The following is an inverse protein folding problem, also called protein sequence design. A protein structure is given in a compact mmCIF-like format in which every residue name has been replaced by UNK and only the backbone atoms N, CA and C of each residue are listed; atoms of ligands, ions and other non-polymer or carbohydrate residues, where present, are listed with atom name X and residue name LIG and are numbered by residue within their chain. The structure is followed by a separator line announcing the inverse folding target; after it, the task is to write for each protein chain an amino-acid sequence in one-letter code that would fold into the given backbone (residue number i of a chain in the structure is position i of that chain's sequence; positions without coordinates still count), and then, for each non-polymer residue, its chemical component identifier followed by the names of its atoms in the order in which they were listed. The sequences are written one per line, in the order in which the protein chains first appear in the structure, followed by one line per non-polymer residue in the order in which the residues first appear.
data_IF_014916455810
#
_entry.id   IF_014916455810
#
_cell.length_a   1.000
_cell.length_b   1.000
_cell.length_c   1.000
_cell.angle_alpha   90.00
_cell.angle_beta   90.00
_cell.angle_gamma   90.00
#
_symmetry.space_group_name_H-M   'P 1'
#
loop_
_entity.id
_entity.type
_entity.pdbx_description
1 polymer ?
#
# COMPACT_ATOMS: atom_id res chain seq x y z
N UNK A 1 18.30 -1.73 -4.09
CA UNK A 1 17.84 -0.66 -2.50
C UNK A 1 16.83 -0.99 -2.39
N UNK A 2 15.90 -0.63 -1.32
CA UNK A 2 14.13 -0.41 -1.08
C UNK A 2 14.11 0.50 -1.85
N UNK A 3 14.83 1.60 -2.00
CA UNK A 3 14.40 2.96 -3.07
C UNK A 3 13.79 2.44 -4.15
N UNK A 4 15.11 2.04 -4.59
CA UNK A 4 14.92 1.60 -6.10
C UNK A 4 14.22 0.51 -6.82
N UNK A 5 13.45 -0.06 -5.77
CA UNK A 5 12.62 -1.30 -5.67
C UNK A 5 11.20 -0.54 -6.23
N UNK A 6 11.02 0.73 -5.05
CA UNK A 6 9.86 1.75 -5.11
C UNK A 6 10.08 2.38 -6.67
N UNK A 7 10.81 2.66 -6.42
CA UNK A 7 10.65 3.98 -7.82
C UNK A 7 10.68 2.89 -9.18
N UNK A 8 10.67 1.58 -9.24
CA UNK A 8 9.94 0.69 -9.92
C UNK A 8 8.88 0.29 -10.55
N UNK A 9 7.72 0.87 -9.32
CA UNK A 9 6.78 0.25 -9.34
C UNK A 9 5.83 1.69 -9.57
N UNK A 10 6.96 3.02 -9.23
CA UNK A 10 5.60 3.98 -8.93
C UNK A 10 5.05 4.01 -10.36
N UNK A 11 5.63 4.50 -11.39
CA UNK A 11 4.68 4.56 -13.12
C UNK A 11 3.77 3.45 -13.11
N UNK A 12 3.39 2.43 -12.13
CA UNK A 12 2.03 2.21 -12.64
C UNK A 12 1.01 2.22 -11.17
N UNK A 13 1.43 2.93 -10.81
CA UNK A 13 0.31 3.75 -9.84
C UNK A 13 0.05 4.57 -9.87
N UNK A 14 1.12 5.78 -10.41
CA UNK A 14 1.01 7.19 -10.89
C UNK A 14 -0.26 7.97 -11.68
N UNK A 15 -0.07 6.95 -12.83
CA UNK A 15 -1.48 7.00 -13.46
C UNK A 15 -2.90 6.58 -13.01
N UNK A 16 -2.59 5.68 -12.22
CA UNK A 16 -4.62 5.37 -11.58
C UNK A 16 -4.75 6.42 -10.72
N UNK A 17 -6.06 6.34 -11.10
CA UNK A 17 -7.15 7.22 -10.64
C UNK A 17 -7.42 6.55 -8.94
N UNK A 18 -7.77 5.54 -8.12
CA UNK A 18 -8.12 4.54 -7.35
C UNK A 18 -6.57 3.77 -7.02
N UNK A 19 -6.53 3.52 -5.70
CA UNK A 19 -5.68 2.31 -4.89
C UNK A 19 -6.06 1.92 -3.79
N UNK A 20 -6.18 0.23 -3.31
CA UNK A 20 -6.30 -0.04 -2.30
C UNK A 20 -5.17 -0.61 -1.25
N UNK A 21 -5.24 -0.74 -0.28
CA UNK A 21 -4.43 -0.76 0.89
C UNK A 21 -5.00 -2.17 1.73
N UNK A 22 -3.64 -3.08 1.70
CA UNK A 22 -4.69 -4.25 2.50
C UNK A 22 -3.24 -4.33 3.66
N UNK A 23 -3.98 -4.41 4.75
CA UNK A 23 -3.14 -4.78 6.14
C UNK A 23 -3.98 -6.21 6.81
N UNK A 24 -3.38 -6.93 7.79
CA UNK A 24 -3.87 -7.61 9.07
C UNK A 24 -3.66 -7.53 10.41
N UNK A 25 -4.14 -7.27 11.29
CA UNK A 25 -4.07 -7.14 12.96
C UNK A 25 -3.29 -5.54 12.88
N UNK A 26 -2.25 -5.39 13.31
CA UNK A 26 -1.53 -4.43 13.99
C UNK A 26 -0.49 -2.93 12.02
N UNK A 27 -0.72 -4.59 11.27
CA UNK A 27 -0.29 -3.44 10.32
C UNK A 27 -1.80 -3.03 9.33
N UNK A 28 -2.64 -3.14 10.07
CA UNK A 28 -4.36 -2.54 9.16
C UNK A 28 -3.89 -1.09 9.57
N UNK A 29 -3.46 0.02 10.60
CA UNK A 29 -3.64 1.11 10.90
C UNK A 29 -2.26 1.29 9.92
N UNK A 30 -1.27 0.73 9.85
CA UNK A 30 0.20 1.11 8.90
C UNK A 30 -0.37 1.48 7.76
N UNK A 31 -1.14 0.42 7.14
CA UNK A 31 -1.84 1.05 5.66
C UNK A 31 -3.09 2.13 5.43
N UNK A 32 -3.78 2.08 6.24
CA UNK A 32 -4.53 3.25 6.62
C UNK A 32 -3.37 4.41 6.65
N UNK A 33 -2.57 5.00 7.37
CA UNK A 33 -1.59 5.88 7.23
C UNK A 33 -0.73 5.85 5.65
N UNK A 34 -0.71 4.72 4.68
CA UNK A 34 -0.08 4.70 3.75
C UNK A 34 -1.20 5.41 3.00
N UNK A 35 -2.51 4.97 2.44
CA UNK A 35 -3.31 5.32 1.98
C UNK A 35 -3.53 6.93 1.95
N UNK A 36 -3.61 7.03 3.53
CA UNK A 36 -3.62 8.57 3.58
C UNK A 36 -2.61 9.16 3.02
N UNK A 37 -1.41 9.03 3.38
CA UNK A 37 -0.28 9.78 2.27
C UNK A 37 -0.46 9.84 1.21
N UNK A 38 -1.02 8.88 0.41
CA UNK A 38 -0.97 8.70 -0.57
C UNK A 38 -2.39 9.61 -1.37
N UNK A 39 -3.41 9.70 -1.11
CA UNK A 39 -4.41 10.53 -1.03
C UNK A 39 -3.97 12.01 -0.69
N UNK A 40 -3.49 12.15 0.23
CA UNK A 40 -2.78 13.87 0.65
C UNK A 40 -2.17 14.45 -0.46
N UNK A 41 -1.02 13.76 -0.81
CA UNK A 41 -0.29 14.67 -1.79
C UNK A 41 -0.05 14.18 -3.14
N UNK A 42 -0.83 13.14 -3.30
CA UNK A 42 -1.35 12.36 -4.67
C UNK A 42 -2.26 12.45 -5.50
N UNK A 43 -3.08 12.74 -4.78
CA UNK A 43 -4.65 13.22 -5.18
C UNK A 43 -5.06 11.77 -5.89
N UNK A 44 -4.45 10.62 -5.45
CA UNK A 44 -5.32 9.18 -5.79
C UNK A 44 -6.49 9.09 -4.94
N UNK A 45 -7.01 8.43 -4.87
CA UNK A 45 -8.36 7.72 -3.91
C UNK A 45 -8.10 6.63 -3.80
N UNK A 46 -7.03 6.61 -2.60
CA UNK A 46 -6.69 5.85 -1.40
C UNK A 46 -7.53 5.27 -0.63
N UNK A 47 -7.62 3.84 -0.31
CA UNK A 47 -8.60 3.38 0.60
C UNK A 47 -7.68 1.90 1.64
N UNK A 48 -7.87 2.06 2.41
CA UNK A 48 -7.07 0.79 3.03
C UNK A 48 -8.60 0.14 3.73
N UNK A 49 -7.96 -1.37 3.59
CA UNK A 49 -8.97 -2.65 4.44
C UNK A 49 -8.22 -3.53 5.51
N UNK A 50 -8.78 -3.85 5.98
CA UNK A 50 -8.16 -5.21 7.00
C UNK A 50 -8.69 -6.28 5.65
N UNK A 51 -7.47 -7.15 5.38
CA UNK A 51 -7.12 -8.19 4.31
C UNK A 51 -8.54 -8.71 4.42
N UNK A 52 -8.82 -9.46 5.79
CA UNK A 52 -9.66 -10.30 5.98
C UNK A 52 -11.43 -9.71 5.90
N UNK A 53 -11.48 -8.26 5.25
CA UNK A 53 -12.45 -7.80 5.29
C UNK A 53 -13.05 -7.73 3.68
N UNK A 54 -12.24 -7.92 3.02
CA UNK A 54 -11.98 -7.82 1.57
C UNK A 54 -13.66 -8.34 0.83
N UNK A 55 -13.89 -9.42 1.42
CA UNK A 55 -15.02 -10.33 1.03
C UNK A 55 -16.38 -9.55 1.03
N UNK A 56 -16.78 -8.69 2.14
CA UNK A 56 -17.26 -7.63 2.60
C UNK A 56 -17.99 -6.81 1.97
N UNK A 57 -16.95 -6.48 0.71
CA UNK A 57 -17.47 -5.58 -0.76
C UNK A 57 -16.34 -5.07 -1.45
N UNK A 58 -15.10 -4.76 -0.93
CA UNK A 58 -14.42 -4.17 -1.32
C UNK A 58 -13.57 -5.23 -2.51
N UNK A 59 -13.22 -6.40 -2.12
CA UNK A 59 -13.26 -7.26 -3.48
C UNK A 59 -14.08 -6.99 -4.82
N UNK A 60 -15.15 -6.48 -4.68
CA UNK A 60 -16.00 -5.90 -6.01
C UNK A 60 -15.60 -5.08 -6.88
N UNK A 61 -14.15 -4.35 -6.07
CA UNK A 61 -13.34 -2.81 -6.70
C UNK A 61 -12.45 -3.61 -7.47
N UNK A 62 -11.68 -4.79 -7.26
CA UNK A 62 -10.65 -5.47 -7.80
C UNK A 62 -11.14 -5.39 -9.50
N UNK A 63 -9.97 -5.39 -9.99
CA UNK A 63 -9.74 -5.56 -11.79
C UNK A 63 -8.11 -5.12 -11.71
N UNK A 64 -7.88 -5.31 -13.08
CA UNK A 64 -6.66 -5.01 -13.51
C UNK A 64 -6.70 -3.29 -13.40
N UNK A 65 -6.94 -2.24 -13.34
CA UNK A 65 -6.72 -1.40 -13.37
C UNK A 65 -6.86 -0.30 -11.90
N UNK A 66 -6.72 -1.46 -10.85
CA UNK A 66 -6.60 -0.82 -9.01
C UNK A 66 -5.42 -1.07 -8.96
N UNK A 67 -4.18 -1.05 -8.21
CA UNK A 67 -3.39 -1.40 -7.81
C UNK A 67 -3.86 -1.33 -6.40
N UNK A 68 -3.23 -2.68 -6.06
CA UNK A 68 -3.45 -3.10 -4.38
C UNK A 68 -1.66 -3.20 -3.55
N UNK A 69 -2.15 -2.30 -3.01
CA UNK A 69 -0.76 -2.29 -2.20
C UNK A 69 -0.97 -3.19 -0.60
N UNK A 70 -0.11 -4.20 -0.55
CA UNK A 70 -0.38 -4.97 0.99
C UNK A 70 1.22 -5.03 1.62
N UNK A 71 1.08 -5.02 3.12
CA UNK A 71 2.02 -5.43 4.05
C UNK A 71 1.68 -6.60 4.30
N UNK A 72 2.94 -7.53 4.05
CA UNK A 72 3.28 -8.86 4.26
C UNK A 72 4.26 -9.30 5.00
N UNK A 73 4.50 -8.43 6.40
CA UNK A 73 4.99 -9.17 7.50
C UNK A 73 4.83 -10.44 8.12
N UNK A 74 6.28 -10.94 8.38
CA UNK A 74 5.98 -12.67 8.49
C UNK A 74 5.70 -12.43 10.12
N UNK A 75 4.51 -13.07 10.72
CA UNK A 75 4.03 -13.41 11.76
C UNK A 75 2.85 -14.56 12.02
N UNK A 76 2.36 -14.64 12.72
CA UNK A 76 1.16 -15.39 12.84
C UNK A 76 -0.32 -15.65 11.85
N UNK A 77 -0.06 -14.31 11.38
CA UNK A 77 -1.40 -13.59 10.33
C UNK A 77 -0.58 -13.62 8.52
N UNK A 78 0.54 -13.30 8.36
CA UNK A 78 0.93 -13.56 7.28
C UNK A 78 0.14 -15.01 6.11
N UNK A 79 0.08 -16.58 6.77
CA UNK A 79 -0.70 -17.44 5.67
C UNK A 79 -2.63 -16.70 5.38
N UNK A 80 -2.52 -16.03 6.23
CA UNK A 80 -4.13 -15.80 6.36
C UNK A 80 -3.75 -14.09 5.32
N UNK A 81 -3.23 -13.34 5.52
CA UNK A 81 -2.70 -12.33 4.53
C UNK A 81 -2.61 -13.21 2.98
N UNK A 82 -1.81 -13.95 2.84
CA UNK A 82 -1.52 -14.18 1.84
C UNK A 82 -2.43 -15.14 0.90
N UNK A 83 -3.56 -15.96 1.53
CA UNK A 83 -4.90 -16.34 1.29
C UNK A 83 -5.83 -15.13 0.57
N UNK A 84 -5.54 -13.89 0.98
CA UNK A 84 -6.70 -12.97 1.07
C UNK A 84 -5.82 -12.58 -0.60
N UNK A 85 -4.38 -12.26 -0.75
CA UNK A 85 -3.63 -11.75 -1.62
C UNK A 85 -4.20 -12.48 -2.61
N UNK A 86 -3.75 -13.72 -2.65
CA UNK A 86 -4.41 -14.90 -3.77
C UNK A 86 -5.97 -14.73 -4.56
N UNK A 87 -6.71 -14.48 -3.07
CA UNK A 87 -8.22 -13.62 -4.09
C UNK A 87 -8.34 -12.48 -4.72
N UNK A 88 -6.93 -11.68 -4.68
CA UNK A 88 -6.84 -10.29 -5.17
C UNK A 88 -6.20 -10.33 -7.09
N UNK A 89 -5.50 -11.80 -6.85
CA UNK A 89 -4.59 -12.02 -8.11
C UNK A 89 -5.88 -13.20 -9.10
N UNK A 90 -6.80 -13.85 -8.15
CA UNK A 90 -8.19 -14.61 -9.07
C UNK A 90 -8.47 -13.52 -9.90
N UNK A 91 -9.05 -12.40 -9.67
CA UNK A 91 -9.60 -11.22 -10.36
C UNK A 91 -8.94 -10.40 -10.99
N UNK A 92 -7.38 -10.90 -11.43
CA UNK A 92 -6.66 -10.22 -12.00
C UNK A 92 -5.72 -8.76 -11.76
N UNK A 93 -6.11 -8.55 -10.36
CA UNK A 93 -5.37 -7.21 -9.48
C UNK A 93 -3.85 -7.36 -9.90
N UNK A 94 -3.75 -6.27 -9.84
CA UNK A 94 -1.87 -5.77 -9.59
C UNK A 94 -1.59 -5.98 -7.86
N UNK A 95 -0.79 -6.72 -7.42
CA UNK A 95 0.08 -6.41 -6.35
C UNK A 95 1.24 -6.01 -6.23
N UNK A 96 1.59 -5.17 -5.24
CA UNK A 96 2.62 -4.23 -5.05
C UNK A 96 2.82 -4.67 -3.27
N UNK A 97 3.43 -5.88 -3.09
CA UNK A 97 3.63 -6.40 -1.45
C UNK A 97 4.81 -6.24 -1.19
N UNK A 98 4.90 -5.33 -0.13
CA UNK A 98 5.98 -5.04 0.58
C UNK A 98 5.92 -6.43 1.77
N UNK A 99 6.95 -7.46 1.87
CA UNK A 99 7.16 -8.43 2.99
C UNK A 99 8.46 -8.92 3.55
N UNK A 100 8.50 -9.77 4.38
CA UNK A 100 9.65 -10.57 4.66
C UNK A 100 10.19 -10.92 3.86
N UNK A 101 11.04 -12.22 4.19
CA UNK A 101 11.91 -12.86 3.01
C UNK A 101 11.06 -14.72 2.69
N UNK A 102 10.39 -14.83 3.61
CA UNK A 102 9.39 -15.91 3.85
C UNK A 102 7.91 -15.93 3.56
N UNK A 103 7.54 -14.70 3.26
CA UNK A 103 6.04 -14.68 2.90
C UNK A 103 5.79 -14.95 1.38
N UNK A 104 5.67 -16.49 1.16
CA UNK A 104 5.40 -17.27 -0.10
C UNK A 104 4.20 -17.13 -1.12
N UNK A 105 4.34 -15.90 -1.26
CA UNK A 105 3.31 -15.03 -2.32
C UNK A 105 3.92 -15.35 -4.14
N UNK A 106 3.44 -15.89 -4.55
CA UNK A 106 3.87 -15.47 -5.98
C UNK A 106 3.40 -14.35 -6.68
N UNK A 107 3.90 -13.66 -7.15
CA UNK A 107 3.41 -12.45 -8.00
C UNK A 107 3.75 -12.22 -9.49
N UNK A 108 2.18 -12.64 -10.11
CA UNK A 108 2.06 -12.94 -11.40
C UNK A 108 1.92 -11.43 -11.91
N UNK A 109 1.26 -10.39 -11.49
CA UNK A 109 0.90 -8.80 -11.67
C UNK A 109 1.17 -7.89 -10.50
N UNK A 110 2.54 -6.83 -10.61
CA UNK A 110 2.72 -6.19 -9.73
C UNK A 110 4.45 -6.82 -9.32
N UNK A 111 4.30 -6.40 -8.14
CA UNK A 111 6.09 -6.70 -7.43
C UNK A 111 6.02 -7.02 -6.57
N UNK A 112 7.34 -7.34 -5.97
CA UNK A 112 7.12 -8.17 -4.16
C UNK A 112 8.50 -7.72 -4.29
N UNK A 113 8.64 -6.85 -2.56
CA UNK A 113 9.34 -5.76 -2.20
C UNK A 113 9.77 -6.34 -1.24
N UNK A 114 10.70 -6.83 -1.11
CA UNK A 114 11.52 -7.30 0.05
C UNK A 114 11.49 -6.11 1.08
N UNK A 115 11.40 -6.57 2.70
CA UNK A 115 11.35 -5.43 3.69
C UNK A 115 12.51 -6.43 4.42
N UNK A 116 13.52 -5.48 5.03
CA UNK A 116 14.30 -5.39 5.93
C UNK A 116 13.90 -6.49 7.05
N UNK A 117 14.73 -7.45 7.47
CA UNK A 117 14.34 -8.38 8.64
C UNK A 117 14.22 -7.36 9.94
N UNK A 118 13.28 -7.55 10.65
CA UNK A 118 13.10 -6.82 11.95
C UNK A 118 11.99 -6.74 13.22
N UNK A 119 12.78 -6.93 14.53
CA UNK A 119 11.26 -7.75 15.33
C UNK A 119 10.17 -6.71 15.33
N UNK A 120 9.30 -7.99 15.81
CA UNK A 120 7.68 -7.32 15.59
C UNK A 120 7.31 -6.17 16.47
N UNK A 121 8.24 -6.00 17.49
CA UNK A 121 7.48 -4.50 18.00
C UNK A 121 8.33 -2.98 16.94
N UNK A 122 9.28 -3.20 15.90
CA UNK A 122 9.64 -2.14 15.25
C UNK A 122 9.11 -2.21 13.67
N UNK A 123 8.41 -3.31 13.26
CA UNK A 123 8.03 -3.64 12.22
C UNK A 123 6.90 -2.47 11.82
N UNK A 124 6.03 -1.96 12.96
CA UNK A 124 4.74 -0.89 12.16
C UNK A 124 5.54 0.05 11.90
N UNK A 125 7.03 0.54 12.62
CA UNK A 125 7.63 1.99 12.36
C UNK A 125 8.82 1.54 11.00
N UNK A 126 9.45 0.24 10.74
CA UNK A 126 9.91 -0.07 8.95
C UNK A 126 9.35 0.02 8.14
N UNK A 127 8.04 -0.56 8.59
CA UNK A 127 6.94 -0.94 7.40
C UNK A 127 6.22 0.76 6.82
N UNK A 128 6.42 1.24 7.78
CA UNK A 128 5.79 2.85 7.35
C UNK A 128 6.20 3.37 6.43
N UNK A 129 7.55 3.72 6.39
CA UNK A 129 9.01 4.22 5.51
C UNK A 129 8.56 3.62 4.37
N UNK A 130 8.40 2.71 3.64
CA UNK A 130 8.56 2.12 2.57
C UNK A 130 6.79 3.13 1.45
N UNK A 131 5.68 3.08 2.61
CA UNK A 131 4.51 3.77 2.04
C UNK A 131 4.74 4.99 1.92
N UNK A 132 5.42 5.82 2.93
CA UNK A 132 5.58 7.32 2.58
C UNK A 132 6.76 7.44 1.49
N UNK A 133 7.64 6.59 1.51
CA UNK A 133 8.66 6.95 0.14
C UNK A 133 7.68 6.65 -0.89
N UNK A 134 6.70 5.61 -0.83
CA UNK A 134 5.92 5.37 -2.57
C UNK A 134 4.91 6.46 -2.69
N UNK A 135 4.26 7.22 -1.61
CA UNK A 135 3.15 8.15 -1.44
C UNK A 135 4.07 9.69 -2.36
N UNK A 136 5.28 9.26 -2.01
CA UNK A 136 5.92 10.91 -1.88
C UNK A 136 6.62 10.40 -3.34
N UNK A 137 6.92 9.79 -4.10
CA UNK A 137 7.18 9.49 -5.54
C UNK A 137 6.59 9.17 -6.35
N UNK A 138 5.28 9.24 -5.62
CA UNK A 138 3.81 8.86 -6.84
C UNK A 138 3.83 10.71 -7.22
N UNK A 139 3.54 11.18 -6.06
CA UNK A 139 3.51 12.34 -6.12
C UNK A 139 4.47 13.56 -6.80
N UNK A 140 5.42 13.11 -6.64
CA UNK A 140 6.57 13.82 -7.67
C UNK A 140 6.59 13.83 -8.94
N UNK A 141 6.37 12.05 -9.38
CA UNK A 141 5.54 11.86 -10.55
C UNK A 141 4.34 12.45 -11.00
N UNK A 142 3.66 12.41 -10.39
CA UNK A 142 2.65 13.55 -10.91
C UNK A 142 2.40 14.53 -10.96
N UNK A 143 3.62 15.71 -10.37
CA UNK A 143 4.00 16.93 -10.64
C UNK A 143 2.79 17.75 -9.38
N UNK A 144 2.49 16.80 -8.31
CA UNK A 144 1.73 17.62 -7.49
C UNK A 144 2.59 18.50 -6.47
N UNK A 145 2.13 19.47 -5.71
CA UNK A 145 2.58 20.16 -4.74
C UNK A 145 2.58 19.60 -3.41
N UNK A 146 4.20 18.54 -2.99
CA UNK A 146 4.07 18.24 -1.83
C UNK A 146 3.87 19.07 -0.32
N UNK A 147 4.47 20.44 -0.74
CA UNK A 147 4.57 21.71 0.45
C UNK A 147 3.28 21.65 1.02
N UNK A 148 2.56 22.21 -0.27
CA UNK A 148 1.55 22.79 0.11
C UNK A 148 0.03 21.96 -0.88
N UNK A 149 -0.16 20.83 -0.31
CA UNK A 149 -1.25 20.14 -1.24
C UNK A 149 -2.72 20.80 -1.39
N UNK A 150 -3.31 20.94 -1.90
CA UNK A 150 -4.57 21.66 -2.58
C UNK A 150 -5.55 21.36 -1.24
N UNK A 151 -6.50 22.28 -0.46
CA UNK A 151 -7.65 22.15 0.54
C UNK A 151 -7.00 21.49 1.89
N UNK A 152 -5.44 21.56 1.95
CA UNK A 152 -5.20 20.67 3.12
C UNK A 152 -4.60 22.43 3.94
N UNK A 153 -4.42 22.44 4.85
CA UNK A 153 -3.98 23.65 6.04
C UNK A 153 -3.37 22.78 6.95
N UNK A 154 -2.13 23.07 7.72
CA UNK A 154 -1.16 22.69 8.61
C UNK A 154 -2.05 23.71 9.98
N UNK A 155 -3.10 23.80 9.99
CA UNK A 155 -3.56 24.26 10.92
C UNK A 155 -5.38 24.70 10.35
N UNK A 156 -6.19 24.59 11.00
CA UNK A 156 -7.72 24.45 10.41
C UNK A 156 -7.82 26.05 11.84
N UNK A 157 -7.83 27.04 10.51
CA UNK A 157 -8.68 28.19 11.58
C UNK A 157 -9.82 28.69 10.76
N UNK A 158 -10.82 27.62 10.14
CA UNK A 158 -11.93 27.84 10.22
C UNK A 158 -12.74 26.79 10.76
N UNK A 159 -13.73 27.42 11.85
CA UNK A 159 -15.02 26.36 12.51
C UNK A 159 -15.88 26.50 10.99
#
# INVERSE_FOLDING_TARGET
NLSDEILRIVPNIADKHNALFLGRGMFFPIVQEGALKLKEISYIHAEAYPAGELKHGPLALVDDQIPVVALSPENTLTEKLVSNLEEVKARGGTLYVFGGENAKIKIERGEYIQMPECSELLAPIIYTIPLQILAYQVACQRGTDLDQPRNLAKSVTVE
#
